data_IF_951463561206
#
_entry.id   IF_951463561206
#
_cell.length_a   1.000
_cell.length_b   1.000
_cell.length_c   1.000
_cell.angle_alpha   90.00
_cell.angle_beta   90.00
_cell.angle_gamma   90.00
#
_symmetry.space_group_name_H-M   'P 1'
#
loop_
_entity.id
_entity.type
_entity.pdbx_description
1 polymer ?
#
# COMPACT_ATOMS: atom_id res chain seq x y z
N UNK A 1 28.54 -20.45 61.03
CA UNK A 1 27.31 -21.12 61.29
C UNK A 1 26.47 -19.78 62.03
N UNK A 2 24.74 -19.85 61.59
CA UNK A 2 23.80 -19.01 62.39
C UNK A 2 23.73 -17.41 61.16
N UNK A 3 23.01 -17.46 60.06
CA UNK A 3 21.47 -17.64 60.28
C UNK A 3 20.87 -16.13 60.45
N UNK A 4 20.54 -15.30 59.62
CA UNK A 4 20.18 -14.16 59.74
C UNK A 4 18.69 -14.03 59.05
N UNK A 5 17.67 -13.94 59.61
CA UNK A 5 16.28 -13.85 59.13
C UNK A 5 15.59 -13.04 57.93
N UNK A 6 14.88 -13.66 56.97
CA UNK A 6 13.99 -12.44 56.25
C UNK A 6 13.01 -11.97 56.75
N UNK A 7 12.91 -10.08 56.76
CA UNK A 7 12.03 -9.73 57.32
C UNK A 7 11.47 -8.90 56.24
N UNK A 8 10.39 -9.44 55.42
CA UNK A 8 9.50 -9.02 54.68
C UNK A 8 8.67 -7.59 55.09
N UNK A 9 9.01 -6.53 54.56
CA UNK A 9 8.35 -5.27 54.78
C UNK A 9 7.38 -4.31 53.62
N UNK A 10 6.00 -5.01 53.31
CA UNK A 10 5.20 -4.20 52.72
C UNK A 10 5.36 -3.34 52.57
N UNK A 11 5.38 -2.26 51.65
CA UNK A 11 5.00 -0.70 51.36
C UNK A 11 4.46 -1.40 49.78
N UNK A 12 3.21 -0.85 50.41
CA UNK A 12 2.00 -0.35 49.25
C UNK A 12 2.29 0.96 49.29
N UNK A 13 2.63 1.03 47.54
CA UNK A 13 2.47 2.26 47.12
C UNK A 13 1.16 2.48 46.62
N UNK A 14 0.17 3.55 47.25
CA UNK A 14 -1.08 3.58 46.98
C UNK A 14 -0.93 4.49 45.09
N UNK A 15 -1.50 3.93 44.08
CA UNK A 15 -1.99 4.47 42.93
C UNK A 15 -2.94 5.79 42.97
N UNK A 16 -2.30 6.60 43.25
CA UNK A 16 -3.03 7.84 43.11
C UNK A 16 -3.69 7.90 41.62
N UNK A 17 -4.48 7.44 41.25
CA UNK A 17 -5.31 7.53 39.75
C UNK A 17 -5.55 9.04 39.77
N UNK A 18 -4.30 9.98 38.91
CA UNK A 18 -4.95 11.22 38.75
C UNK A 18 -6.09 11.06 37.49
N UNK A 19 -7.14 11.34 38.08
CA UNK A 19 -8.31 11.68 36.90
C UNK A 19 -8.37 12.82 35.96
N UNK A 20 -7.57 13.10 35.47
CA UNK A 20 -7.52 14.54 34.70
C UNK A 20 -9.15 14.02 33.60
N UNK A 21 -10.03 15.23 34.09
CA UNK A 21 -10.40 15.34 32.93
C UNK A 21 -10.24 15.89 31.60
N UNK A 22 -9.98 15.05 30.90
CA UNK A 22 -10.23 15.55 28.97
C UNK A 22 -11.01 16.21 28.69
N UNK A 23 -11.07 17.37 28.47
CA UNK A 23 -12.06 18.24 27.79
C UNK A 23 -12.17 17.62 26.31
N UNK A 24 -12.89 17.01 25.94
CA UNK A 24 -13.01 16.83 24.13
C UNK A 24 -13.22 18.13 23.68
N UNK A 25 -11.89 18.84 23.16
CA UNK A 25 -12.78 19.70 21.98
C UNK A 25 -13.76 19.28 21.09
N UNK A 26 -14.37 20.36 20.81
CA UNK A 26 -15.15 19.95 19.39
C UNK A 26 -14.34 20.38 18.56
N UNK A 27 -13.64 19.58 18.29
CA UNK A 27 -12.82 18.87 16.78
C UNK A 27 -13.70 19.20 15.46
N UNK A 28 -14.06 19.88 14.90
CA UNK A 28 -14.69 20.20 13.41
C UNK A 28 -14.24 18.28 12.98
N UNK A 29 -15.81 17.86 12.66
CA UNK A 29 -15.51 16.34 12.14
C UNK A 29 -15.26 16.79 10.68
N UNK A 30 -14.09 16.66 10.15
CA UNK A 30 -13.45 16.87 8.93
C UNK A 30 -14.09 16.36 7.70
N UNK A 31 -15.13 14.95 8.23
CA UNK A 31 -15.89 13.90 7.08
C UNK A 31 -17.23 14.94 7.16
N UNK A 32 -17.87 15.47 8.69
CA UNK A 32 -19.21 16.00 8.39
C UNK A 32 -18.77 17.16 7.66
N UNK A 33 -18.02 18.01 7.69
CA UNK A 33 -17.90 18.90 6.27
C UNK A 33 -18.14 18.32 5.06
N UNK A 34 -17.62 17.35 4.72
CA UNK A 34 -17.79 17.44 3.44
C UNK A 34 -18.79 16.45 2.98
N UNK A 35 -19.57 15.59 3.90
CA UNK A 35 -21.22 14.83 3.88
C UNK A 35 -21.88 15.51 2.74
N UNK A 36 -21.89 14.81 1.68
CA UNK A 36 -23.12 15.35 0.89
C UNK A 36 -22.57 16.64 -0.09
N UNK A 37 -21.31 16.66 -0.28
CA UNK A 37 -20.55 17.15 -1.45
C UNK A 37 -20.28 16.36 -2.62
N UNK A 38 -21.02 16.20 -3.57
CA UNK A 38 -21.04 15.64 -4.71
C UNK A 38 -19.44 15.65 -5.21
N UNK A 39 -18.55 14.11 -5.31
CA UNK A 39 -17.39 14.40 -5.99
C UNK A 39 -16.92 15.38 -7.14
N UNK A 40 -16.55 16.14 -7.17
CA UNK A 40 -16.33 16.80 -8.40
C UNK A 40 -16.69 17.98 -8.62
N UNK A 41 -17.86 18.05 -7.92
CA UNK A 41 -18.80 19.82 -8.23
C UNK A 41 -18.21 20.69 -7.87
N UNK A 42 -16.71 21.06 -7.59
CA UNK A 42 -15.66 22.00 -7.42
C UNK A 42 -14.82 22.34 -8.56
N UNK A 43 -14.70 23.39 -9.61
CA UNK A 43 -13.73 23.42 -10.48
C UNK A 43 -12.58 23.44 -9.96
N UNK A 44 -12.89 24.76 -8.57
CA UNK A 44 -11.66 24.94 -8.22
C UNK A 44 -10.46 23.88 -7.57
N UNK A 45 -11.64 22.40 -6.84
CA UNK A 45 -10.99 21.75 -6.16
C UNK A 45 -9.69 21.11 -6.81
N UNK A 46 -9.06 20.80 -6.77
CA UNK A 46 -7.71 20.90 -7.20
C UNK A 46 -7.95 18.66 -7.33
N UNK A 47 -8.37 18.11 -6.94
CA UNK A 47 -8.57 17.06 -7.44
C UNK A 47 -9.50 16.85 -8.40
N UNK A 48 -10.59 17.90 -8.79
CA UNK A 48 -11.18 17.90 -10.05
C UNK A 48 -10.30 18.29 -11.56
N UNK A 49 -8.85 19.12 -10.83
CA UNK A 49 -8.39 19.76 -11.97
C UNK A 49 -7.56 18.22 -12.30
N UNK A 50 -7.26 17.08 -11.39
CA UNK A 50 -6.03 15.84 -11.36
C UNK A 50 -7.06 15.72 -12.36
N UNK A 51 -9.06 15.20 -12.26
CA UNK A 51 -9.06 13.90 -12.66
C UNK A 51 -9.30 14.25 -14.66
N UNK A 52 -9.39 15.61 -14.60
CA UNK A 52 -10.01 16.08 -15.68
C UNK A 52 -9.03 15.85 -17.10
N UNK A 53 -7.31 15.64 -16.59
CA UNK A 53 -6.26 15.44 -16.94
C UNK A 53 -6.24 13.76 -17.01
N UNK A 54 -6.59 13.13 -16.46
CA UNK A 54 -6.81 11.83 -16.67
C UNK A 54 -7.65 10.92 -17.45
N UNK A 55 -8.61 11.85 -17.81
CA UNK A 55 -9.54 10.95 -18.16
C UNK A 55 -9.44 11.56 -19.85
N UNK A 56 -8.57 12.78 -20.44
CA UNK A 56 -8.31 12.91 -21.27
C UNK A 56 -6.46 12.33 -21.40
N UNK A 57 -6.35 11.42 -21.38
CA UNK A 57 -5.10 10.60 -21.73
C UNK A 57 -5.46 9.51 -21.93
N UNK A 58 -6.14 8.91 -23.15
CA UNK A 58 -6.49 7.73 -23.85
C UNK A 58 -5.58 6.83 -23.34
N UNK A 59 -5.82 6.15 -22.06
CA UNK A 59 -4.89 5.14 -21.51
C UNK A 59 -4.89 3.86 -22.74
N UNK A 60 -4.40 3.45 -23.03
CA UNK A 60 -4.29 1.89 -24.34
C UNK A 60 -4.87 1.23 -23.30
N UNK A 61 -6.66 1.07 -23.95
CA UNK A 61 -7.08 -0.26 -23.27
C UNK A 61 -5.97 -1.29 -23.13
N UNK A 62 -5.85 -2.01 -22.08
CA UNK A 62 -5.04 -2.78 -21.66
C UNK A 62 -5.53 -4.26 -21.82
N UNK A 63 -4.74 -5.41 -22.34
CA UNK A 63 -5.83 -6.52 -22.75
C UNK A 63 -6.33 -6.80 -21.85
N UNK A 64 -7.77 -7.52 -22.15
CA UNK A 64 -8.83 -7.63 -21.52
C UNK A 64 -8.43 -9.13 -20.88
N UNK A 65 -8.15 -10.02 -21.64
CA UNK A 65 -7.63 -11.52 -21.23
C UNK A 65 -6.76 -11.03 -20.19
N UNK A 66 -5.52 -10.56 -20.20
CA UNK A 66 -4.64 -10.46 -19.12
C UNK A 66 -5.02 -9.34 -18.07
N UNK A 67 -5.74 -9.34 -17.71
CA UNK A 67 -7.07 -8.19 -16.52
C UNK A 67 -6.47 -6.57 -16.87
N UNK A 68 -6.43 -6.52 -18.02
CA UNK A 68 -6.15 -5.23 -18.98
C UNK A 68 -4.39 -5.04 -18.17
N UNK A 69 -3.91 -5.45 -18.43
CA UNK A 69 -2.27 -5.14 -18.26
C UNK A 69 -2.05 -5.11 -20.03
N UNK A 70 -1.10 -3.65 -19.97
CA UNK A 70 -0.67 -3.30 -21.37
C UNK A 70 0.45 -5.04 -21.97
N UNK A 71 -0.18 -4.97 -23.31
CA UNK A 71 -0.03 -5.94 -23.94
C UNK A 71 2.28 -5.67 -24.19
N UNK A 72 2.51 -6.77 -24.19
CA UNK A 72 4.21 -6.97 -24.43
C UNK A 72 4.72 -7.83 -24.29
N UNK A 73 5.90 -7.91 -24.42
CA UNK A 73 6.86 -8.83 -24.03
C UNK A 73 6.91 -9.28 -22.23
N UNK A 74 6.87 -10.53 -21.79
CA UNK A 74 6.63 -10.62 -20.64
C UNK A 74 4.98 -10.06 -19.81
N UNK A 75 3.65 -10.15 -20.84
CA UNK A 75 2.50 -9.28 -20.29
C UNK A 75 2.06 -11.04 -19.51
N UNK A 76 2.04 -11.87 -20.16
CA UNK A 76 2.08 -13.33 -19.68
C UNK A 76 2.30 -13.99 -18.75
N UNK A 77 3.61 -14.18 -19.17
CA UNK A 77 4.30 -14.25 -17.27
C UNK A 77 3.90 -13.20 -16.27
N UNK A 78 3.73 -11.94 -16.40
CA UNK A 78 3.52 -11.13 -15.38
C UNK A 78 2.68 -11.72 -14.65
N UNK A 79 1.36 -11.88 -16.04
CA UNK A 79 0.08 -11.57 -15.59
C UNK A 79 -0.25 -13.36 -14.89
N UNK A 80 0.39 -14.45 -15.36
CA UNK A 80 -0.03 -15.61 -14.34
C UNK A 80 1.22 -15.80 -13.02
N UNK A 81 1.88 -14.96 -13.34
CA UNK A 81 3.04 -14.82 -12.03
C UNK A 81 2.26 -14.20 -10.70
N UNK A 82 1.78 -13.15 -10.95
CA UNK A 82 1.30 -11.72 -10.11
C UNK A 82 -0.08 -12.29 -9.79
N UNK A 83 -1.07 -12.81 -10.65
CA UNK A 83 -2.35 -12.79 -10.08
C UNK A 83 -2.50 -14.23 -9.21
N UNK A 84 -1.79 -14.96 -8.98
CA UNK A 84 -1.87 -15.91 -7.91
C UNK A 84 -2.53 -15.57 -6.62
N UNK A 85 -2.06 -14.63 -6.27
CA UNK A 85 -2.92 -14.56 -4.92
C UNK A 85 -3.85 -13.16 -4.89
N UNK A 86 -3.54 -12.18 -5.61
CA UNK A 86 -4.25 -10.66 -6.16
C UNK A 86 -4.59 -10.29 -7.28
N UNK A 87 -5.56 -8.77 -7.47
CA UNK A 87 -5.68 -8.69 -8.78
C UNK A 87 -4.62 -8.14 -9.86
N UNK A 88 -5.00 -7.94 -10.84
CA UNK A 88 -3.82 -7.09 -11.81
C UNK A 88 -4.38 -5.34 -11.43
N UNK A 89 -5.30 -5.62 -10.89
CA UNK A 89 -5.08 -3.96 -10.33
C UNK A 89 -4.48 -3.00 -9.20
N UNK A 90 -3.61 -4.39 -8.68
CA UNK A 90 -2.56 -3.94 -7.49
C UNK A 90 -1.13 -3.91 -8.56
N UNK A 91 -0.95 -4.55 -9.37
CA UNK A 91 -0.10 -4.07 -10.74
C UNK A 91 0.01 -2.70 -10.90
N UNK A 92 -1.14 -2.65 -11.25
CA UNK A 92 -1.38 -0.96 -12.42
C UNK A 92 -1.59 0.19 -11.52
N UNK A 93 -2.08 -0.02 -10.09
CA UNK A 93 -1.91 1.16 -9.53
C UNK A 93 -0.18 1.34 -8.72
N UNK A 94 0.62 0.67 -8.78
CA UNK A 94 2.18 0.60 -8.46
C UNK A 94 2.78 1.61 -9.47
N UNK A 95 3.08 2.82 -9.00
CA UNK A 95 4.29 3.78 -9.92
C UNK A 95 5.41 3.70 -9.07
N UNK A 96 6.28 2.93 -8.58
CA UNK A 96 7.34 3.39 -7.50
C UNK A 96 8.70 2.83 -8.67
N UNK A 97 9.69 3.04 -8.01
CA UNK A 97 11.00 3.25 -8.85
C UNK A 97 11.61 1.75 -9.50
N UNK A 98 12.35 1.50 -10.30
CA UNK A 98 13.00 0.31 -10.69
C UNK A 98 13.43 -0.37 -9.64
N UNK A 99 14.43 0.27 -8.49
CA UNK A 99 14.91 -0.45 -7.81
C UNK A 99 13.58 -1.03 -6.35
N UNK A 100 12.70 0.13 -6.75
CA UNK A 100 11.73 -0.45 -5.67
C UNK A 100 10.69 -1.17 -6.15
N UNK A 101 10.64 -1.80 -7.17
CA UNK A 101 10.03 -2.97 -7.68
C UNK A 101 10.97 -4.27 -7.31
N UNK A 102 12.33 -4.29 -7.36
CA UNK A 102 13.30 -5.27 -7.10
C UNK A 102 13.47 -5.95 -5.86
N UNK A 103 13.08 -4.83 -4.77
CA UNK A 103 12.94 -4.62 -3.13
C UNK A 103 11.17 -5.64 -2.77
N UNK A 104 10.17 -5.04 -3.84
CA UNK A 104 8.91 -5.84 -3.29
C UNK A 104 8.71 -6.68 -4.08
N UNK A 105 9.54 -7.32 -5.17
CA UNK A 105 9.70 -8.31 -5.72
C UNK A 105 10.22 -9.80 -4.38
N UNK A 106 11.33 -9.01 -4.13
CA UNK A 106 12.45 -10.01 -2.74
C UNK A 106 11.33 -9.96 -1.99
N UNK A 107 10.24 -8.99 -1.25
CA UNK A 107 9.60 -9.07 -0.33
C UNK A 107 8.49 -10.06 -0.28
N UNK A 108 8.00 -10.14 -1.59
CA UNK A 108 6.84 -11.21 -1.86
C UNK A 108 7.60 -12.64 -2.19
N UNK A 109 8.62 -12.53 -2.56
CA UNK A 109 8.72 -14.28 -2.14
C UNK A 109 9.51 -14.48 -0.66
N UNK A 110 10.12 -13.79 0.00
CA UNK A 110 10.87 -13.96 1.20
C UNK A 110 10.03 -14.08 1.87
N UNK A 111 8.92 -13.53 2.18
CA UNK A 111 7.80 -12.52 3.40
C UNK A 111 6.21 -13.12 3.02
N UNK A 112 6.24 -12.92 1.76
CA UNK A 112 5.11 -13.21 1.38
C UNK A 112 4.47 -14.73 0.98
N UNK A 113 5.88 -15.20 0.46
CA UNK A 113 5.79 -16.75 0.22
C UNK A 113 5.31 -17.47 -1.95
N UNK A 114 5.32 -15.78 -2.32
CA UNK A 114 5.17 -15.98 -3.54
C UNK A 114 6.35 -16.92 -4.23
N UNK A 115 5.82 -17.87 -4.89
CA UNK A 115 7.19 -19.30 -5.68
C UNK A 115 7.86 -18.30 -6.54
N UNK A 116 9.10 -18.64 -6.61
CA UNK A 116 10.34 -17.95 -7.56
C UNK A 116 10.19 -18.30 -8.52
N UNK A 117 10.09 -17.92 -9.78
CA UNK A 117 9.65 -18.06 -10.92
C UNK A 117 11.44 -18.53 -11.40
N UNK A 118 11.78 -19.41 -12.65
CA UNK A 118 13.63 -19.24 -13.30
C UNK A 118 13.86 -18.12 -13.29
N UNK A 119 15.21 -17.85 -13.19
CA UNK A 119 15.94 -16.23 -12.99
C UNK A 119 15.79 -15.87 -14.42
N UNK A 120 15.35 -16.34 -15.57
CA UNK A 120 15.06 -15.79 -17.23
C UNK A 120 13.43 -15.39 -17.02
N UNK A 121 12.66 -16.03 -15.89
CA UNK A 121 11.34 -15.52 -16.25
C UNK A 121 11.39 -14.52 -15.15
N UNK A 122 11.75 -14.51 -14.24
CA UNK A 122 12.01 -13.25 -12.94
C UNK A 122 12.40 -12.16 -13.73
N UNK A 123 13.21 -12.44 -14.68
CA UNK A 123 13.78 -11.09 -15.21
C UNK A 123 13.15 -10.62 -16.14
N UNK A 124 12.66 -11.19 -16.87
CA UNK A 124 11.51 -11.03 -18.05
C UNK A 124 9.99 -10.39 -17.32
N UNK A 125 9.27 -10.79 -16.44
CA UNK A 125 8.77 -9.88 -15.57
C UNK A 125 9.25 -9.17 -14.99
N UNK A 126 10.78 -8.56 -14.42
CA UNK A 126 10.78 -7.56 -14.16
C UNK A 126 11.22 -6.60 -14.68
N UNK A 127 11.54 -6.91 -16.30
CA UNK A 127 11.56 -5.47 -17.23
C UNK A 127 10.57 -5.35 -17.55
N UNK A 128 9.10 -6.54 -17.63
CA UNK A 128 7.98 -5.92 -17.80
C UNK A 128 6.96 -4.57 -17.53
N UNK A 129 7.28 -5.32 -15.86
CA UNK A 129 6.97 -4.62 -14.50
C UNK A 129 7.51 -2.75 -14.93
N UNK A 130 8.47 -3.27 -14.66
CA UNK A 130 9.21 -1.82 -14.32
C UNK A 130 9.40 -1.00 -15.94
N UNK A 131 9.13 -1.58 -17.30
CA UNK A 131 8.93 -0.59 -18.31
C UNK A 131 7.43 0.24 -18.40
N UNK A 132 6.37 -0.74 -17.62
CA UNK A 132 4.84 -0.44 -17.81
C UNK A 132 4.37 0.12 -16.67
N UNK A 133 5.25 0.36 -15.47
CA UNK A 133 5.00 0.55 -14.29
C UNK A 133 5.14 1.76 -13.05
N UNK A 134 6.84 1.65 -13.89
CA UNK A 134 7.76 2.52 -13.09
C UNK A 134 7.68 4.17 -12.87
N UNK A 135 7.90 4.72 -11.84
CA UNK A 135 8.05 6.13 -11.71
C UNK A 135 8.58 6.81 -12.55
N UNK A 136 9.76 6.39 -13.09
CA UNK A 136 10.69 6.97 -13.92
C UNK A 136 10.71 6.89 -15.09
N UNK A 137 9.42 6.68 -15.68
CA UNK A 137 9.07 6.23 -17.29
C UNK A 137 7.61 7.06 -16.88
#
# INVERSE_FOLDING_TARGET
MRIIPTIVAAIAAVLTLGSGLAMAGTGLDPMAALSGRPAGSDPLDPMTALRSRADTAEAAKGNEELGGLPDGAGAEETYYQCVACHSTEIIKQQRITDHRWDELWTWMVEAQGMVEPEPATKALILTYLKTNFSSER
#
